data_IF_436319995793
#
_entry.id   IF_436319995793
#
_cell.length_a   1.000
_cell.length_b   1.000
_cell.length_c   1.000
_cell.angle_alpha   90.00
_cell.angle_beta   90.00
_cell.angle_gamma   90.00
#
_symmetry.space_group_name_H-M   'P 1'
#
loop_
_entity.id
_entity.type
_entity.pdbx_description
1 polymer ?
#
# COMPACT_ATOMS: atom_id res chain seq x y z
N UNK A 1 21.99 -3.39 -8.33
CA UNK A 1 21.88 -2.54 -8.96
C UNK A 1 20.39 -2.36 -9.91
N UNK A 2 19.31 -3.28 -9.92
CA UNK A 2 18.00 -3.56 -10.17
C UNK A 2 17.14 -2.46 -8.99
N UNK A 3 17.45 -2.98 -7.69
CA UNK A 3 16.30 -2.90 -6.55
C UNK A 3 16.45 -1.39 -5.92
N UNK A 4 17.44 -1.05 -6.37
CA UNK A 4 17.82 0.51 -5.37
C UNK A 4 16.92 1.55 -6.23
N UNK A 5 16.61 1.16 -7.35
CA UNK A 5 15.08 1.99 -8.36
C UNK A 5 14.22 1.69 -7.68
N UNK A 6 13.69 0.91 -7.44
CA UNK A 6 12.21 0.34 -6.81
C UNK A 6 12.12 0.94 -5.87
N UNK A 7 12.69 1.01 -4.39
CA UNK A 7 12.61 1.26 -3.20
C UNK A 7 12.14 3.23 -3.30
N UNK A 8 13.32 3.37 -3.96
CA UNK A 8 13.30 5.11 -4.69
C UNK A 8 12.09 4.97 -5.08
N UNK A 9 11.64 4.78 -6.09
CA UNK A 9 9.50 4.90 -6.61
C UNK A 9 9.00 4.76 -5.56
N UNK A 10 8.76 3.21 -4.19
CA UNK A 10 8.26 3.30 -3.43
C UNK A 10 8.09 4.77 -2.54
N UNK A 11 9.29 4.98 -2.12
CA UNK A 11 9.65 6.08 -1.21
C UNK A 11 8.80 7.36 -1.81
N UNK A 12 9.26 8.09 -2.91
CA UNK A 12 8.64 8.78 -3.51
C UNK A 12 7.02 8.85 -3.73
N UNK A 13 6.55 7.29 -4.03
CA UNK A 13 4.80 7.39 -3.88
C UNK A 13 4.40 7.18 -2.76
N UNK A 14 4.93 7.17 -1.68
CA UNK A 14 4.79 7.26 0.19
C UNK A 14 4.32 8.78 0.10
N UNK A 15 5.73 9.92 -0.10
CA UNK A 15 5.83 11.01 0.25
C UNK A 15 4.43 11.41 -0.51
N UNK A 16 4.03 11.69 -1.87
CA UNK A 16 3.42 11.89 -2.40
C UNK A 16 1.95 11.70 -1.76
N UNK A 17 1.21 10.68 -1.49
CA UNK A 17 -0.04 10.32 -0.87
C UNK A 17 0.32 10.59 0.60
N UNK A 18 0.81 11.08 1.22
CA UNK A 18 1.03 11.73 2.63
C UNK A 18 0.81 13.08 2.28
N UNK A 19 1.36 13.88 2.05
CA UNK A 19 1.31 15.17 0.92
C UNK A 19 -0.03 15.34 0.61
N UNK A 20 -1.14 14.50 -0.07
CA UNK A 20 -1.92 14.31 -0.54
C UNK A 20 -3.36 13.84 0.10
N UNK A 21 -3.08 13.64 1.16
CA UNK A 21 -4.21 13.26 2.17
C UNK A 21 -4.74 13.78 3.26
N UNK A 22 -6.41 14.10 2.80
CA UNK A 22 -7.18 15.51 3.26
C UNK A 22 -6.93 15.59 4.98
N UNK A 23 -6.55 16.96 5.30
CA UNK A 23 -6.69 17.08 6.75
C UNK A 23 -7.81 16.56 7.54
N UNK A 24 -8.35 15.62 8.62
CA UNK A 24 -9.01 14.99 9.44
C UNK A 24 -9.08 13.49 8.52
N UNK A 25 -8.12 13.06 8.20
CA UNK A 25 -8.11 11.73 7.82
C UNK A 25 -7.28 10.99 9.12
N UNK A 26 -7.27 9.88 9.00
CA UNK A 26 -6.36 8.75 9.80
C UNK A 26 -5.79 7.92 8.84
N UNK A 27 -4.52 7.54 9.27
CA UNK A 27 -3.66 6.53 7.92
C UNK A 27 -2.36 5.76 9.03
N UNK A 28 -1.89 5.20 8.44
CA UNK A 28 -0.82 4.20 8.86
C UNK A 28 -0.05 3.75 7.57
N UNK A 29 1.12 3.61 7.62
CA UNK A 29 2.61 2.83 6.81
C UNK A 29 3.01 1.67 7.29
N UNK A 30 2.35 1.09 6.85
CA UNK A 30 2.37 -0.67 6.81
C UNK A 30 3.69 -1.25 6.04
N UNK A 31 5.23 -1.54 6.43
CA UNK A 31 5.78 -2.15 5.51
C UNK A 31 5.58 -4.15 5.55
N UNK A 32 5.58 -4.49 4.66
CA UNK A 32 5.46 -5.87 4.46
C UNK A 32 5.98 -6.97 3.62
N UNK A 33 6.81 -8.06 4.05
CA UNK A 33 7.66 -8.92 3.88
C UNK A 33 7.40 -10.68 4.34
N UNK A 34 8.26 -10.87 4.56
CA UNK A 34 8.16 -12.19 5.29
C UNK A 34 7.39 -12.26 6.95
N UNK A 35 7.12 -10.86 7.33
CA UNK A 35 6.66 -10.01 8.48
C UNK A 35 6.25 -9.12 8.16
N UNK A 36 5.16 -8.21 8.75
CA UNK A 36 4.71 -7.04 8.54
C UNK A 36 5.52 -6.24 9.92
N UNK A 37 5.80 -4.31 9.67
CA UNK A 37 5.87 -3.72 10.37
C UNK A 37 5.17 -2.53 10.21
N UNK A 38 3.97 -1.88 10.96
CA UNK A 38 3.75 -0.85 11.41
C UNK A 38 3.94 0.18 11.62
N UNK A 39 3.79 1.26 10.93
CA UNK A 39 4.18 2.65 12.18
C UNK A 39 3.69 3.41 13.07
N UNK A 40 2.29 2.89 13.51
CA UNK A 40 1.59 2.80 14.38
C UNK A 40 1.40 1.46 15.00
N UNK A 41 1.40 1.30 16.18
CA UNK A 41 0.43 0.01 17.06
C UNK A 41 -0.68 0.15 16.73
N UNK A 42 -1.66 1.14 16.68
CA UNK A 42 -3.28 1.14 16.41
C UNK A 42 -3.23 0.81 14.57
N UNK A 43 -4.51 0.72 14.60
CA UNK A 43 -4.16 0.05 13.25
C UNK A 43 -4.49 1.78 12.12
N UNK A 44 -4.91 2.64 12.44
CA UNK A 44 -4.45 3.91 12.17
C UNK A 44 -4.32 5.06 13.10
N UNK A 45 -3.39 6.45 12.74
CA UNK A 45 -3.59 7.21 13.78
C UNK A 45 -3.50 8.73 12.73
N UNK A 46 -4.44 9.75 13.93
CA UNK A 46 -4.49 11.10 13.34
C UNK A 46 -3.54 11.77 12.40
N UNK A 47 -3.63 11.77 11.31
CA UNK A 47 -2.82 13.12 10.26
C UNK A 47 -2.78 14.26 10.94
N UNK A 48 -1.60 14.45 11.68
CA UNK A 48 -0.98 15.88 12.10
C UNK A 48 0.62 15.86 12.19
N UNK A 49 0.93 17.53 11.76
CA UNK A 49 2.17 17.82 11.95
C UNK A 49 3.36 16.56 12.36
N UNK A 50 3.11 16.08 13.63
CA UNK A 50 4.13 15.11 14.60
C UNK A 50 4.05 14.13 13.88
N UNK A 51 2.68 13.38 13.42
CA UNK A 51 2.60 12.14 12.67
C UNK A 51 3.72 12.33 11.34
N UNK A 52 3.28 13.09 10.51
CA UNK A 52 3.98 13.44 9.28
C UNK A 52 5.71 13.59 9.67
N UNK A 53 6.44 14.04 10.21
CA UNK A 53 7.61 13.95 10.93
C UNK A 53 8.26 12.37 11.35
N UNK A 54 7.23 11.96 11.56
CA UNK A 54 7.11 9.98 12.20
C UNK A 54 7.23 9.35 10.55
N UNK A 55 6.19 9.96 9.45
CA UNK A 55 6.48 9.18 8.28
C UNK A 55 7.80 9.69 7.59
N UNK A 56 8.41 11.02 7.47
CA UNK A 56 8.90 11.01 6.90
C UNK A 56 10.42 10.51 6.76
N UNK A 57 10.81 10.55 8.50
CA UNK A 57 11.64 9.89 8.86
C UNK A 57 11.84 8.04 8.69
N UNK A 58 10.85 7.57 8.78
CA UNK A 58 10.27 5.87 8.31
C UNK A 58 11.02 5.63 6.66
N UNK A 59 10.24 6.70 5.89
CA UNK A 59 10.48 7.30 4.96
C UNK A 59 12.07 7.01 4.44
N UNK A 60 12.46 7.56 5.05
CA UNK A 60 14.11 7.98 5.00
C UNK A 60 14.54 6.70 4.69
N UNK A 61 14.58 6.25 6.10
CA UNK A 61 14.71 4.68 6.44
C UNK A 61 14.67 3.73 5.69
N UNK A 62 13.34 3.95 4.89
CA UNK A 62 12.70 2.24 4.63
C UNK A 62 13.63 1.53 3.77
N UNK A 63 13.90 -0.15 3.66
CA UNK A 63 14.77 -1.12 3.02
C UNK A 63 13.96 -1.79 2.64
N UNK A 64 14.53 -2.84 1.22
CA UNK A 64 13.73 -4.10 1.33
C UNK A 64 14.64 -4.92 1.88
N UNK A 65 13.98 -5.22 3.19
CA UNK A 65 15.04 -6.16 4.29
C UNK A 65 14.23 -6.77 4.76
N UNK A 66 12.98 -7.10 4.61
CA UNK A 66 11.55 -8.15 5.22
C UNK A 66 11.36 -9.34 4.57
N UNK A 67 12.12 -9.16 3.57
CA UNK A 67 12.53 -10.85 2.93
C UNK A 67 11.01 -11.07 2.39
N UNK A 68 10.47 -12.17 1.77
CA UNK A 68 9.19 -12.63 1.37
C UNK A 68 8.31 -11.47 0.76
N UNK A 69 6.65 -12.12 0.32
CA UNK A 69 5.69 -11.55 0.27
C UNK A 69 4.75 -11.86 0.91
N UNK A 70 4.20 -11.66 2.42
CA UNK A 70 3.28 -12.11 2.75
C UNK A 70 2.35 -11.29 2.78
N UNK A 71 1.35 -11.31 1.85
CA UNK A 71 0.01 -10.21 1.67
C UNK A 71 -1.36 -10.76 2.03
N UNK A 72 -1.16 -12.04 1.97
CA UNK A 72 -2.10 -12.48 2.85
C UNK A 72 -2.01 -12.35 4.54
N UNK A 73 -1.17 -12.58 4.69
CA UNK A 73 -1.32 -12.73 6.27
C UNK A 73 -1.40 -11.09 6.74
N UNK A 74 -0.93 -10.32 6.15
CA UNK A 74 -1.27 -8.77 5.94
C UNK A 74 -2.22 -8.49 5.95
N UNK A 75 -3.37 -9.09 4.88
CA UNK A 75 -4.59 -8.93 4.92
C UNK A 75 -6.02 -9.32 5.70
N UNK A 76 -4.97 -10.26 6.52
CA UNK A 76 -6.20 -11.30 7.43
C UNK A 76 -5.76 -10.35 8.92
N UNK A 77 -4.54 -9.77 8.78
CA UNK A 77 -4.91 -8.92 10.49
C UNK A 77 -5.61 -7.53 10.02
N UNK A 78 -5.86 -7.30 8.91
CA UNK A 78 -6.53 -6.01 7.89
C UNK A 78 -7.90 -5.99 8.64
N UNK A 79 -8.40 -7.63 8.05
CA UNK A 79 -9.74 -7.93 8.13
C UNK A 79 -10.06 -8.07 9.59
N UNK A 80 -9.23 -8.44 10.96
CA UNK A 80 -10.02 -8.67 12.09
C UNK A 80 -9.52 -7.46 13.04
N UNK A 81 -9.48 -5.89 12.30
CA UNK A 81 -9.25 -4.66 12.50
C UNK A 81 -10.52 -3.97 11.13
N UNK A 82 -11.85 -4.18 11.22
CA UNK A 82 -12.47 -3.18 10.47
C UNK A 82 -12.06 -1.59 10.92
N UNK A 83 -12.80 -0.72 9.67
CA UNK A 83 -12.77 0.21 9.68
C UNK A 83 -13.55 0.50 10.83
N UNK A 84 -13.56 1.89 11.56
CA UNK A 84 -14.41 2.74 12.34
C UNK A 84 -16.23 2.70 11.57
N UNK A 85 -17.12 2.51 12.26
CA UNK A 85 -18.52 2.53 11.81
C UNK A 85 -18.90 4.06 11.00
N UNK A 86 -19.26 3.74 9.88
CA UNK A 86 -19.28 5.12 9.00
C UNK A 86 -18.19 5.87 8.11
N UNK A 87 -16.86 5.23 8.43
CA UNK A 87 -15.86 5.37 7.50
C UNK A 87 -15.02 4.17 6.56
N UNK A 88 -14.59 4.62 5.50
CA UNK A 88 -14.52 3.45 4.74
C UNK A 88 -12.88 3.18 5.01
N UNK A 89 -12.31 2.22 4.35
CA UNK A 89 -10.56 2.04 5.14
C UNK A 89 -10.31 2.40 3.06
N UNK A 90 -9.10 3.14 2.89
CA UNK A 90 -8.67 2.95 1.64
C UNK A 90 -7.19 2.67 1.62
N UNK A 91 -7.07 1.13 1.20
CA UNK A 91 -5.29 0.84 0.94
C UNK A 91 -5.01 1.08 -0.21
N UNK A 92 -3.86 1.99 -0.01
CA UNK A 92 -2.66 2.47 -1.29
C UNK A 92 -1.68 1.36 -1.18
N UNK A 93 -1.67 -0.31 -2.19
CA UNK A 93 -0.71 -1.32 -2.22
C UNK A 93 0.24 -0.85 -2.95
N UNK A 94 1.72 -0.49 -2.76
CA UNK A 94 2.71 -0.85 -3.64
C UNK A 94 3.60 -1.96 -3.65
N UNK A 95 3.23 -2.68 -5.09
CA UNK A 95 3.95 -4.04 -4.83
C UNK A 95 4.99 -3.93 -6.18
N UNK A 96 5.99 -4.74 -6.17
CA UNK A 96 6.64 -5.41 -7.19
C UNK A 96 7.31 -6.64 -7.37
N UNK A 97 6.79 -7.35 -7.03
CA UNK A 97 6.74 -8.82 -6.73
C UNK A 97 5.43 -9.64 -7.04
N UNK A 98 5.78 -10.81 -7.11
CA UNK A 98 4.99 -11.52 -7.19
C UNK A 98 4.59 -12.70 -5.97
N UNK A 99 3.02 -12.69 -5.47
CA UNK A 99 3.05 -14.30 -4.92
C UNK A 99 2.50 -15.30 -5.42
N UNK A 100 2.81 -16.78 -4.76
CA UNK A 100 1.87 -17.64 -5.42
C UNK A 100 0.40 -17.70 -4.73
N UNK A 101 -0.24 -16.92 -3.78
CA UNK A 101 -1.44 -17.53 -3.34
C UNK A 101 -2.41 -16.48 -3.83
N UNK A 102 -1.98 -15.77 -4.83
CA UNK A 102 -3.23 -14.58 -5.60
C UNK A 102 -4.83 -14.94 -5.63
N UNK A 103 -5.31 -16.17 -5.69
CA UNK A 103 -6.61 -16.37 -5.20
C UNK A 103 -6.95 -16.28 -4.12
N UNK A 104 -6.47 -16.95 -3.06
CA UNK A 104 -7.07 -16.55 -1.53
C UNK A 104 -6.99 -15.54 -0.95
N UNK A 105 -5.35 -14.30 -1.66
CA UNK A 105 -6.11 -12.70 -1.23
C UNK A 105 -7.22 -11.99 -2.18
N UNK A 106 -7.37 -12.88 -3.50
CA UNK A 106 -8.78 -11.55 -3.66
C UNK A 106 -9.57 -12.14 -3.09
N UNK A 107 -9.59 -13.58 -2.93
CA UNK A 107 -11.02 -14.19 -2.02
C UNK A 107 -11.21 -13.15 -0.54
N UNK A 108 -9.80 -13.38 0.00
CA UNK A 108 -10.23 -12.55 1.46
C UNK A 108 -10.51 -10.76 1.14
N UNK A 109 -9.74 -10.01 -0.43
CA UNK A 109 -10.43 -8.88 -0.72
C UNK A 109 -11.77 -8.62 -0.53
N UNK A 110 -12.05 -9.47 -1.49
CA UNK A 110 -14.05 -9.42 -1.67
C UNK A 110 -14.84 -9.74 -0.50
N UNK A 111 -14.40 -10.71 0.60
CA UNK A 111 -14.72 -10.51 1.80
C UNK A 111 -15.05 -9.02 2.72
N UNK A 112 -13.83 -8.27 2.48
CA UNK A 112 -13.78 -6.65 2.91
C UNK A 112 -14.36 -5.53 2.02
N UNK A 113 -14.45 -6.16 0.38
CA UNK A 113 -14.73 -4.89 -0.27
C UNK A 113 -16.03 -4.29 0.23
N UNK A 114 -16.86 -4.71 0.98
CA UNK A 114 -18.35 -3.50 1.29
C UNK A 114 -17.94 -2.19 2.37
N UNK A 115 -15.88 -2.38 2.51
CA UNK A 115 -15.40 -1.66 3.67
C UNK A 115 -14.20 -0.96 3.24
N UNK A 116 -13.78 -1.65 2.73
CA UNK A 116 -12.17 -1.60 1.90
C UNK A 116 -12.15 -1.39 0.90
N UNK A 117 -11.31 -0.14 0.33
CA UNK A 117 -11.29 -0.29 -1.36
C UNK A 117 -9.48 -0.27 -1.48
N UNK A 118 -9.18 -1.20 -2.38
CA UNK A 118 -7.63 -1.25 -2.68
C UNK A 118 -7.29 -0.62 -3.88
N UNK A 119 -6.42 0.07 -3.88
CA UNK A 119 -5.61 0.87 -4.99
C UNK A 119 -4.48 0.32 -5.02
N UNK A 120 -4.02 -0.21 -6.31
CA UNK A 120 -2.58 -1.20 -6.64
C UNK A 120 -1.52 -0.27 -7.59
N UNK A 121 -0.94 -0.23 -7.05
CA UNK A 121 0.53 0.63 -7.80
C UNK A 121 1.63 -0.75 -7.90
N UNK A 122 1.30 -1.29 -9.39
CA UNK A 122 2.59 -2.27 -9.61
C UNK A 122 4.22 -1.66 -10.12
N UNK A 123 4.96 -1.73 -9.11
CA UNK A 123 5.91 -1.20 -9.65
C UNK A 123 6.97 -1.28 -10.60
N UNK A 124 8.21 -0.96 -10.92
CA UNK A 124 9.10 -1.49 -11.80
C UNK A 124 8.71 -2.39 -13.12
N UNK A 125 9.72 -3.06 -13.79
CA UNK A 125 9.59 -3.89 -14.71
C UNK A 125 8.98 -5.00 -14.83
N UNK A 126 8.44 -5.74 -14.05
CA UNK A 126 7.44 -6.99 -13.60
C UNK A 126 6.61 -7.06 -12.84
N UNK A 127 6.34 -6.19 -11.84
CA UNK A 127 5.13 -6.43 -11.02
C UNK A 127 3.49 -7.56 -11.65
N UNK A 128 3.46 -8.27 -10.34
CA UNK A 128 2.11 -9.09 -10.80
C UNK A 128 0.97 -8.32 -11.58
N UNK A 129 0.68 -8.76 -12.59
CA UNK A 129 -0.33 -8.11 -13.41
C UNK A 129 -1.55 -8.58 -12.81
N UNK A 130 -1.70 -10.19 -12.31
CA UNK A 130 -2.90 -10.90 -11.91
C UNK A 130 -3.19 -10.43 -10.50
N UNK A 131 -2.33 -9.72 -9.67
CA UNK A 131 -2.24 -9.54 -8.47
C UNK A 131 -3.04 -8.04 -8.65
N UNK A 132 -2.54 -6.74 -9.03
CA UNK A 132 -2.24 -5.49 -8.99
C UNK A 132 -4.19 -5.50 -9.90
N UNK A 133 -3.96 -6.30 -10.78
CA UNK A 133 -5.54 -6.19 -11.20
C UNK A 133 -6.84 -6.53 -10.76
N UNK A 134 -6.27 -7.88 -10.35
CA UNK A 134 -7.30 -8.25 -9.36
C UNK A 134 -8.02 -8.09 -8.45
N UNK A 135 -6.83 -7.29 -7.32
CA UNK A 135 -7.54 -6.31 -6.12
C UNK A 135 -8.52 -5.59 -7.09
N UNK A 136 -8.09 -4.59 -7.75
CA UNK A 136 -9.14 -3.87 -8.18
C UNK A 136 -10.33 -4.01 -8.52
N UNK A 137 -10.49 -4.84 -9.43
CA UNK A 137 -12.34 -6.14 -9.48
C UNK A 137 -12.36 -6.42 -8.20
N UNK A 138 -11.56 -7.15 -6.89
CA UNK A 138 -11.98 -7.65 -6.18
C UNK A 138 -12.49 -6.40 -5.23
N UNK A 139 -12.05 -5.14 -5.17
CA UNK A 139 -12.26 -4.31 -4.15
C UNK A 139 -12.81 -2.52 -4.77
N UNK A 140 -12.98 -2.79 -5.78
CA UNK A 140 -13.53 -1.60 -6.51
C UNK A 140 -12.58 -0.76 -6.59
N UNK A 141 -11.55 -0.75 -6.42
CA UNK A 141 -10.50 -0.18 -6.74
C UNK A 141 -9.71 0.45 -8.04
N UNK A 142 -8.81 1.13 -8.14
CA UNK A 142 -8.06 1.60 -9.49
C UNK A 142 -6.40 1.03 -9.26
N UNK A 143 -6.16 0.39 -10.33
CA UNK A 143 -4.87 0.18 -10.36
C UNK A 143 -3.68 1.02 -11.48
N UNK A 144 -2.50 1.42 -11.06
CA UNK A 144 -0.93 1.58 -12.22
C UNK A 144 -0.19 0.78 -12.10
N UNK A 145 0.66 0.70 -13.37
CA UNK A 145 1.82 0.73 -13.23
C UNK A 145 2.51 1.61 -13.76
N UNK A 146 3.64 1.41 -12.88
CA UNK A 146 4.84 2.66 -12.29
C UNK A 146 6.07 2.12 -13.40
N UNK A 147 6.26 2.18 -14.38
CA UNK A 147 7.50 1.94 -14.90
C UNK A 147 8.97 2.68 -14.30
N UNK A 148 10.38 1.40 -14.48
CA UNK A 148 11.51 2.03 -14.03
C UNK A 148 11.76 3.51 -14.73
N UNK A 149 12.55 4.21 -13.70
CA UNK A 149 12.60 5.88 -14.10
C UNK A 149 11.71 7.19 -14.70
N UNK A 150 10.21 6.80 -14.29
CA UNK A 150 8.96 7.24 -14.76
C UNK A 150 8.83 8.14 -13.24
N UNK A 151 8.37 9.26 -13.65
CA UNK A 151 7.87 10.64 -12.80
C UNK A 151 6.60 9.43 -11.99
N UNK A 152 6.55 9.28 -10.64
CA UNK A 152 5.86 8.76 -9.62
C UNK A 152 4.79 10.11 -9.82
N UNK A 153 4.52 10.80 -9.64
CA UNK A 153 3.70 11.72 -9.63
C UNK A 153 2.51 11.86 -10.51
N UNK A 154 2.99 11.84 -11.76
CA UNK A 154 2.12 11.70 -12.89
C UNK A 154 0.98 10.28 -12.51
N UNK A 155 1.55 9.38 -12.21
CA UNK A 155 0.93 8.06 -12.00
C UNK A 155 0.44 8.66 -10.69
N UNK A 156 0.56 8.51 -9.43
CA UNK A 156 -0.53 8.49 -8.25
C UNK A 156 -1.27 9.58 -8.31
N UNK A 157 -1.45 10.90 -9.18
CA UNK A 157 -2.63 11.92 -9.34
C UNK A 157 -3.67 11.38 -9.68
N UNK A 158 -3.63 10.32 -10.83
CA UNK A 158 -4.80 9.68 -11.07
C UNK A 158 -5.64 8.75 -10.36
N UNK A 159 -4.95 8.80 -9.23
CA UNK A 159 -5.57 7.42 -8.48
C UNK A 159 -6.31 8.41 -6.92
N UNK A 160 -5.80 9.50 -6.77
CA UNK A 160 -6.57 10.49 -5.77
C UNK A 160 -7.69 10.85 -6.05
#
# INVERSE_FOLDING_TARGET
MHDQNKIGLGREAMLLFIKSLPLDCQFNIIQFGSNHEALFDEVTDIYNEKNVHKVERLINQLRADLGGTELLELLKWLEKHPPRKGRTRQIFLLADGEISNVNEVLDLCRSMATSTRIFSFGLGHSPSRSLVKGLTRATNGRFVFIPPNSSVEIHVGEQL
#
